data_IF_771039876212
#
_entry.id   IF_771039876212
#
_cell.length_a   1.000
_cell.length_b   1.000
_cell.length_c   1.000
_cell.angle_alpha   90.00
_cell.angle_beta   90.00
_cell.angle_gamma   90.00
#
_symmetry.space_group_name_H-M   'P 1'
#
loop_
_entity.id
_entity.type
_entity.pdbx_description
1 polymer ?
#
# COMPACT_ATOMS: atom_id res chain seq x y z
N UNK A 1 -24.85 -1.90 14.89
CA UNK A 1 -25.24 -2.38 13.50
C UNK A 1 -24.75 -2.74 12.64
N UNK A 2 -24.43 -3.99 11.87
CA UNK A 2 -23.52 -4.09 11.09
C UNK A 2 -23.83 -2.94 9.48
N UNK A 3 -22.85 -2.80 8.82
CA UNK A 3 -23.82 -2.27 7.43
C UNK A 3 -23.85 -0.47 7.74
N UNK A 4 -23.71 0.16 8.92
CA UNK A 4 -23.97 1.28 9.92
C UNK A 4 -22.58 2.22 10.33
N UNK A 5 -22.22 3.05 10.29
CA UNK A 5 -21.13 4.04 10.75
C UNK A 5 -21.54 5.69 11.16
N UNK A 6 -21.51 5.06 12.69
CA UNK A 6 -21.79 6.58 13.41
C UNK A 6 -21.22 8.02 12.90
N UNK A 7 -21.60 9.09 12.59
CA UNK A 7 -20.37 10.21 12.30
C UNK A 7 -20.74 11.11 12.46
N UNK A 8 -19.80 12.39 13.15
CA UNK A 8 -19.94 13.58 13.40
C UNK A 8 -18.68 14.36 12.94
N UNK A 9 -19.24 15.41 12.81
CA UNK A 9 -17.86 16.28 11.62
C UNK A 9 -18.42 16.36 10.11
N UNK A 10 -17.46 17.21 9.31
CA UNK A 10 -18.35 17.48 8.06
C UNK A 10 -18.12 16.50 7.34
N UNK A 11 -19.37 16.19 6.53
CA UNK A 11 -19.96 15.33 5.74
C UNK A 11 -19.72 15.57 4.55
N UNK A 12 -19.32 14.98 3.18
CA UNK A 12 -19.70 15.26 1.95
C UNK A 12 -20.37 14.40 1.37
N UNK A 13 -21.54 14.76 1.27
CA UNK A 13 -23.20 13.90 0.73
C UNK A 13 -23.34 13.98 -0.96
N UNK A 14 -23.73 12.76 -1.52
CA UNK A 14 -23.86 12.63 -2.56
C UNK A 14 -24.66 14.13 -3.17
N UNK A 15 -24.47 14.38 -4.61
CA UNK A 15 -25.47 15.59 -5.10
C UNK A 15 -24.52 17.21 -4.54
N UNK A 16 -23.85 16.85 -3.01
CA UNK A 16 -23.43 17.73 -2.81
C UNK A 16 -22.03 18.15 -2.85
N UNK A 17 -21.88 19.84 -3.34
CA UNK A 17 -20.64 20.41 -3.53
C UNK A 17 -19.91 21.20 -1.82
N UNK A 18 -20.83 21.46 -0.75
CA UNK A 18 -21.15 21.80 0.51
C UNK A 18 -21.03 20.76 1.50
N UNK A 19 -20.15 21.12 2.15
CA UNK A 19 -20.06 19.91 3.38
C UNK A 19 -20.97 20.15 4.83
N UNK A 20 -21.58 19.35 5.07
CA UNK A 20 -22.62 19.20 6.13
C UNK A 20 -22.34 19.07 7.40
N UNK A 21 -21.99 19.70 8.29
CA UNK A 21 -21.97 19.40 9.75
C UNK A 21 -22.73 18.28 10.69
N UNK A 22 -22.38 16.96 10.67
CA UNK A 22 -23.34 16.05 11.17
C UNK A 22 -22.84 16.26 12.69
N UNK A 23 -24.01 16.25 13.93
CA UNK A 23 -23.27 16.27 15.31
C UNK A 23 -23.49 14.77 15.82
N UNK A 24 -23.62 13.73 14.99
CA UNK A 24 -24.06 11.62 15.21
C UNK A 24 -25.27 11.50 14.67
N UNK A 25 -25.03 10.81 13.23
CA UNK A 25 -25.96 10.20 12.63
C UNK A 25 -25.04 8.91 12.15
N UNK A 26 -26.34 7.99 11.78
CA UNK A 26 -25.78 6.73 11.11
C UNK A 26 -25.69 6.63 9.87
N UNK A 27 -24.56 6.40 9.18
CA UNK A 27 -24.48 6.38 7.30
C UNK A 27 -24.64 4.95 7.20
N UNK A 28 -25.49 4.67 6.04
CA UNK A 28 -25.40 3.28 5.84
C UNK A 28 -24.11 3.20 4.75
N UNK A 29 -23.48 2.19 5.06
CA UNK A 29 -22.44 1.70 3.84
C UNK A 29 -22.15 0.40 3.52
N UNK A 30 -22.58 -0.09 2.21
CA UNK A 30 -22.45 -0.91 1.91
C UNK A 30 -21.33 -1.89 1.36
N UNK A 31 -21.59 -3.39 2.23
CA UNK A 31 -20.94 -4.39 2.71
C UNK A 31 -20.55 -5.61 1.58
N UNK A 32 -20.16 -5.85 0.59
CA UNK A 32 -20.57 -6.92 0.12
C UNK A 32 -20.26 -8.32 1.07
N UNK A 33 -20.50 -9.21 1.06
CA UNK A 33 -21.27 -11.05 1.91
C UNK A 33 -19.37 -11.20 1.24
N UNK A 34 -18.51 -10.95 0.37
CA UNK A 34 -17.31 -11.14 0.42
C UNK A 34 -16.59 -10.45 1.28
N UNK A 35 -16.78 -9.16 2.00
CA UNK A 35 -15.84 -8.69 3.13
C UNK A 35 -16.68 -8.98 4.14
N UNK A 36 -17.69 -9.39 4.56
CA UNK A 36 -18.34 -9.62 5.64
C UNK A 36 -18.35 -11.16 6.24
N UNK A 37 -18.46 -11.38 7.41
CA UNK A 37 -19.36 -12.56 7.84
C UNK A 37 -20.82 -12.76 8.09
N UNK A 38 -21.12 -14.00 8.97
CA UNK A 38 -22.72 -14.35 8.69
C UNK A 38 -23.41 -13.06 9.56
N UNK A 39 -22.95 -12.67 10.45
CA UNK A 39 -23.36 -11.52 11.25
C UNK A 39 -23.42 -9.95 10.39
N UNK A 40 -22.78 -9.94 9.25
CA UNK A 40 -22.44 -8.77 8.56
C UNK A 40 -21.44 -7.97 9.03
N UNK A 41 -20.55 -8.26 10.19
CA UNK A 41 -19.24 -7.25 10.35
C UNK A 41 -18.31 -7.65 9.51
N UNK A 42 -17.11 -7.14 9.12
CA UNK A 42 -16.07 -7.27 8.73
C UNK A 42 -15.06 -8.50 9.11
N UNK A 43 -15.11 -9.33 8.30
CA UNK A 43 -13.99 -10.38 8.11
C UNK A 43 -12.82 -10.08 9.66
N UNK A 44 -12.76 -10.55 10.40
CA UNK A 44 -11.46 -10.56 11.26
C UNK A 44 -10.56 -11.67 11.56
N UNK A 45 -9.49 -11.90 11.21
CA UNK A 45 -9.08 -12.89 11.37
C UNK A 45 -7.29 -12.72 12.36
N UNK A 46 -7.72 -13.94 13.11
CA UNK A 46 -6.66 -14.26 14.51
C UNK A 46 -5.68 -14.03 13.56
N UNK A 47 -4.22 -13.33 13.81
CA UNK A 47 -2.50 -13.61 13.54
C UNK A 47 -2.53 -15.04 13.43
N UNK A 48 -1.50 -15.74 12.54
CA UNK A 48 -1.33 -17.43 13.19
C UNK A 48 -0.46 -17.59 13.75
N UNK A 49 -0.79 -18.40 14.65
CA UNK A 49 0.29 -18.76 15.39
C UNK A 49 0.89 -19.93 15.37
N UNK A 50 0.26 -20.37 14.28
CA UNK A 50 1.03 -21.75 14.22
C UNK A 50 1.13 -23.06 14.83
N UNK A 51 0.07 -22.73 15.98
CA UNK A 51 -0.08 -23.46 17.13
C UNK A 51 -0.54 -25.17 16.93
N UNK A 52 -0.94 -25.24 15.45
CA UNK A 52 -1.37 -26.42 14.82
C UNK A 52 -0.43 -27.28 14.71
N UNK A 53 0.90 -26.80 14.17
CA UNK A 53 1.88 -27.42 13.88
C UNK A 53 2.79 -27.87 15.11
N UNK A 54 3.21 -29.60 15.03
CA UNK A 54 4.07 -29.95 15.89
C UNK A 54 5.42 -29.92 15.19
N UNK A 55 6.67 -29.49 15.70
CA UNK A 55 8.22 -29.43 15.85
C UNK A 55 8.40 -29.89 14.42
N UNK A 56 8.08 -31.57 14.48
CA UNK A 56 8.64 -32.72 13.46
C UNK A 56 7.66 -31.66 11.83
N UNK A 57 6.68 -30.72 12.03
CA UNK A 57 6.32 -30.56 10.49
C UNK A 57 6.76 -29.10 10.82
N UNK A 58 7.87 -28.52 10.82
CA UNK A 58 8.35 -27.43 10.62
C UNK A 58 9.75 -27.37 9.97
N UNK A 59 10.02 -27.21 8.69
CA UNK A 59 11.22 -27.16 8.23
C UNK A 59 11.78 -25.88 9.04
N UNK A 60 13.11 -26.22 8.56
CA UNK A 60 14.55 -25.03 8.56
C UNK A 60 14.52 -24.92 7.82
N UNK A 61 14.66 -23.73 6.80
CA UNK A 61 15.06 -23.49 5.57
C UNK A 61 16.70 -23.61 5.41
N UNK A 62 17.91 -23.38 6.25
CA UNK A 62 19.05 -23.94 6.48
C UNK A 62 18.95 -25.35 6.74
N UNK A 63 18.67 -26.08 6.86
CA UNK A 63 18.80 -27.35 7.22
C UNK A 63 18.37 -28.44 6.04
N UNK A 64 18.04 -28.12 4.90
CA UNK A 64 17.43 -28.70 4.24
C UNK A 64 18.82 -29.25 3.58
N UNK A 65 19.71 -30.44 3.41
CA UNK A 65 20.42 -31.22 3.18
C UNK A 65 21.07 -30.17 1.66
N UNK A 66 20.24 -30.99 0.89
CA UNK A 66 19.83 -31.13 -0.34
C UNK A 66 19.71 -29.64 -1.94
N UNK A 67 18.95 -28.83 -0.79
CA UNK A 67 19.24 -27.46 -1.25
C UNK A 67 19.86 -26.42 -0.21
N UNK A 68 21.10 -26.28 0.20
CA UNK A 68 21.63 -25.21 1.12
C UNK A 68 20.88 -24.25 0.74
N UNK A 69 20.54 -23.43 1.84
CA UNK A 69 20.01 -21.79 1.78
C UNK A 69 21.52 -21.03 2.99
N UNK A 70 21.56 -20.10 2.73
CA UNK A 70 22.91 -19.46 3.32
C UNK A 70 22.42 -17.95 4.08
N UNK A 71 21.48 -17.39 3.83
CA UNK A 71 20.99 -16.32 4.21
C UNK A 71 21.84 -15.23 4.97
N UNK A 72 22.96 -15.08 4.06
CA UNK A 72 24.23 -14.32 3.99
C UNK A 72 24.47 -13.07 3.40
N UNK A 73 23.12 -12.45 2.53
CA UNK A 73 22.98 -11.70 1.70
C UNK A 73 24.20 -11.33 0.66
N UNK A 74 24.70 -12.37 0.58
CA UNK A 74 25.81 -12.55 -0.84
C UNK A 74 25.14 -13.86 -1.63
N UNK A 75 25.28 -15.13 -1.28
CA UNK A 75 25.03 -16.20 -1.90
C UNK A 75 23.76 -16.06 -2.26
N UNK A 76 23.20 -16.50 -3.49
CA UNK A 76 21.88 -16.41 -4.18
C UNK A 76 20.93 -17.91 -3.68
N UNK A 77 20.40 -17.47 -2.72
CA UNK A 77 19.75 -18.68 -2.23
C UNK A 77 18.12 -18.88 -3.01
N UNK A 78 17.83 -18.08 -4.48
CA UNK A 78 16.74 -18.53 -5.19
C UNK A 78 16.95 -19.59 -5.57
N UNK A 79 17.22 -20.49 -6.08
CA UNK A 79 16.89 -22.26 -6.67
C UNK A 79 16.89 -22.90 -5.53
N UNK A 80 17.29 -22.62 -4.51
CA UNK A 80 17.10 -23.72 -3.20
C UNK A 80 16.16 -23.31 -2.41
N UNK A 81 15.68 -22.25 -2.45
CA UNK A 81 14.36 -21.69 -1.86
C UNK A 81 13.39 -22.33 -2.36
N UNK A 82 13.80 -21.77 -4.10
CA UNK A 82 12.16 -22.16 -4.61
C UNK A 82 12.16 -24.22 -4.69
N UNK A 83 12.75 -24.63 -4.53
CA UNK A 83 12.91 -26.14 -4.36
C UNK A 83 12.20 -26.66 -2.79
N UNK A 84 12.45 -26.23 -1.75
CA UNK A 84 11.74 -25.99 -0.37
C UNK A 84 10.72 -25.58 -0.35
N UNK A 85 10.32 -24.43 -1.02
CA UNK A 85 9.03 -24.26 -0.91
C UNK A 85 7.99 -25.22 -1.81
N UNK A 86 8.79 -25.57 -3.17
CA UNK A 86 7.62 -26.32 -3.99
C UNK A 86 7.43 -28.02 -3.48
N UNK A 87 8.42 -28.01 -2.28
CA UNK A 87 8.44 -29.36 -1.63
C UNK A 87 7.50 -29.19 -0.67
N UNK A 88 7.05 -28.09 0.52
CA UNK A 88 6.76 -28.03 1.30
C UNK A 88 5.10 -27.63 1.58
N UNK A 89 4.94 -26.76 0.41
CA UNK A 89 3.28 -26.23 0.07
C UNK A 89 2.25 -27.42 0.69
N UNK A 90 1.60 -26.87 1.19
CA UNK A 90 0.51 -27.71 1.58
C UNK A 90 0.27 -28.49 2.91
N UNK A 91 1.94 -29.11 3.07
CA UNK A 91 2.49 -29.88 4.08
C UNK A 91 3.05 -29.59 5.47
N UNK A 92 3.87 -28.49 5.32
CA UNK A 92 4.45 -28.53 6.60
C UNK A 92 4.68 -26.73 6.57
N UNK A 93 5.19 -25.74 7.43
CA UNK A 93 5.70 -25.02 7.90
C UNK A 93 7.31 -24.79 7.31
N UNK A 94 7.05 -23.76 7.19
CA UNK A 94 8.47 -23.33 6.78
C UNK A 94 9.05 -22.33 7.44
N UNK A 95 10.26 -22.45 8.56
CA UNK A 95 10.48 -21.74 9.25
C UNK A 95 12.22 -20.95 8.74
N UNK A 96 12.05 -19.86 8.93
CA UNK A 96 13.54 -18.74 8.10
C UNK A 96 13.89 -18.09 9.13
N UNK A 97 15.34 -18.65 9.50
CA UNK A 97 15.96 -18.14 10.59
C UNK A 97 16.33 -16.71 10.16
N UNK A 98 16.84 -15.98 11.25
CA UNK A 98 17.49 -14.29 10.62
C UNK A 98 18.44 -14.56 9.88
N UNK A 99 18.25 -13.79 8.75
CA UNK A 99 19.29 -13.41 7.63
C UNK A 99 18.59 -12.65 6.79
N UNK A 100 19.82 -12.30 5.50
CA UNK A 100 19.49 -12.12 4.23
C UNK A 100 19.67 -12.82 3.57
N UNK A 101 18.12 -13.34 2.88
CA UNK A 101 18.33 -14.09 1.13
C UNK A 101 17.92 -13.51 0.26
N UNK A 102 19.28 -13.65 -0.41
CA UNK A 102 19.35 -13.13 -1.79
C UNK A 102 18.76 -13.41 -2.84
N UNK A 103 17.86 -13.13 -3.46
CA UNK A 103 17.13 -13.45 -4.48
C UNK A 103 17.45 -12.71 -5.96
N UNK A 104 18.32 -13.67 -7.01
CA UNK A 104 18.26 -12.84 -8.18
C UNK A 104 17.22 -13.57 -9.55
N UNK A 105 16.50 -13.92 -9.01
CA UNK A 105 14.64 -14.46 -9.91
C UNK A 105 13.79 -14.44 -8.83
N UNK A 106 12.26 -14.07 -9.86
CA UNK A 106 11.41 -14.63 -9.23
C UNK A 106 11.26 -15.32 -8.24
N UNK A 107 11.16 -15.44 -6.85
CA UNK A 107 10.73 -16.35 -6.25
C UNK A 107 9.11 -16.59 -5.59
N UNK A 108 8.29 -17.84 -6.65
CA UNK A 108 7.03 -18.00 -7.08
C UNK A 108 6.81 -19.14 -5.31
N UNK A 109 5.75 -18.45 -4.45
CA UNK A 109 5.02 -18.81 -3.33
C UNK A 109 4.15 -19.52 -3.16
N UNK A 110 3.93 -21.12 -3.66
CA UNK A 110 3.36 -22.02 -4.13
C UNK A 110 1.70 -21.36 -3.36
N UNK A 111 0.58 -21.82 -3.94
CA UNK A 111 -0.30 -22.22 -3.49
C UNK A 111 -0.66 -23.82 -2.07
N UNK A 112 -0.42 -23.17 -0.68
CA UNK A 112 -0.55 -24.02 0.60
C UNK A 112 0.71 -24.13 1.34
N UNK A 113 1.02 -22.48 0.92
CA UNK A 113 2.73 -22.35 1.72
C UNK A 113 2.48 -21.47 2.76
N UNK A 114 2.98 -21.76 3.88
CA UNK A 114 3.20 -20.91 5.39
C UNK A 114 4.83 -21.36 5.49
N UNK A 115 5.22 -19.88 5.66
CA UNK A 115 6.41 -19.20 5.86
C UNK A 115 6.36 -18.28 7.64
N UNK A 116 7.44 -18.36 7.89
CA UNK A 116 7.52 -17.91 9.70
C UNK A 116 8.54 -17.17 9.40
N UNK A 117 9.18 -15.71 9.38
CA UNK A 117 10.19 -15.34 9.77
C UNK A 117 11.06 -15.50 10.92
N UNK A 118 12.12 -15.18 11.64
CA UNK A 118 12.40 -14.77 12.91
C UNK A 118 13.07 -13.47 12.82
N UNK A 119 11.77 -12.68 13.58
CA UNK A 119 12.99 -11.19 13.87
C UNK A 119 13.09 -10.62 12.47
N UNK A 120 13.95 -10.72 11.92
CA UNK A 120 14.69 -9.79 11.28
C UNK A 120 14.72 -10.56 9.44
N UNK A 121 14.39 -11.58 9.22
CA UNK A 121 14.44 -12.21 8.03
C UNK A 121 14.36 -11.15 6.78
N UNK A 122 14.91 -11.15 5.95
CA UNK A 122 15.08 -10.73 4.13
C UNK A 122 14.94 -11.07 3.43
N UNK A 123 13.78 -11.09 2.55
CA UNK A 123 14.76 -11.15 1.06
C UNK A 123 14.67 -10.15 0.29
N UNK A 124 15.95 -10.02 -0.20
CA UNK A 124 16.52 -8.90 -1.35
C UNK A 124 17.18 -9.19 -2.09
N UNK A 125 16.04 -8.54 -3.41
CA UNK A 125 16.13 -8.84 -4.61
C UNK A 125 17.56 -8.38 -5.25
N UNK A 126 18.28 -8.57 -6.22
CA UNK A 126 19.27 -8.30 -6.72
C UNK A 126 19.47 -8.92 -8.33
N UNK A 127 20.46 -8.50 -8.90
CA UNK A 127 21.10 -8.94 -10.33
C UNK A 127 19.60 -8.32 -10.87
N UNK A 128 20.33 -8.47 -12.78
CA UNK A 128 19.51 -7.84 -13.89
C UNK A 128 18.26 -8.03 -14.37
N UNK A 129 17.60 -8.90 -13.37
CA UNK A 129 16.26 -9.30 -13.91
C UNK A 129 15.16 -8.12 -13.41
N UNK A 130 15.68 -7.67 -12.09
CA UNK A 130 15.04 -6.56 -11.62
C UNK A 130 15.46 -4.89 -12.34
N UNK A 131 16.26 -4.52 -13.08
CA UNK A 131 16.45 -3.43 -13.54
C UNK A 131 15.88 -2.92 -14.84
N UNK A 132 14.88 -3.37 -14.80
CA UNK A 132 14.14 -2.65 -16.47
C UNK A 132 12.48 -2.15 -15.93
N UNK A 133 12.57 -0.54 -15.41
CA UNK A 133 11.28 -0.51 -15.10
C UNK A 133 10.15 -0.51 -15.99
N UNK A 134 10.38 -0.56 -17.63
CA UNK A 134 9.36 -0.99 -18.20
C UNK A 134 9.27 -2.29 -18.60
N UNK A 135 9.94 -3.00 -17.75
CA UNK A 135 9.45 -4.74 -17.84
C UNK A 135 9.84 -4.99 -16.31
N UNK A 136 8.67 -4.37 -15.31
CA UNK A 136 8.94 -4.58 -13.90
C UNK A 136 8.36 -6.39 -13.65
N UNK A 137 9.34 -6.84 -12.76
CA UNK A 137 9.35 -8.24 -12.44
C UNK A 137 9.52 -8.13 -10.76
N UNK A 138 8.69 -9.41 -10.63
CA UNK A 138 8.19 -9.50 -8.82
C UNK A 138 9.31 -10.49 -8.65
N UNK A 139 9.81 -9.47 -7.29
CA UNK A 139 10.52 -10.23 -6.81
C UNK A 139 10.20 -11.37 -5.96
N UNK A 140 8.81 -11.50 -5.29
CA UNK A 140 8.08 -12.06 -4.50
C UNK A 140 6.61 -12.21 -5.48
N UNK A 141 6.13 -13.77 -5.86
CA UNK A 141 5.18 -14.50 -6.53
C UNK A 141 4.39 -14.77 -5.79
N UNK A 142 2.98 -14.71 -5.21
CA UNK A 142 2.32 -15.20 -4.65
C UNK A 142 1.42 -16.23 -5.06
N UNK A 143 1.24 -17.18 -5.35
CA UNK A 143 0.43 -18.02 -5.93
C UNK A 143 0.76 -17.49 -7.84
N UNK A 144 -0.39 -17.79 -8.92
CA UNK A 144 -0.40 -17.75 -10.34
C UNK A 144 -1.77 -17.15 -10.08
N UNK A 145 -2.20 -16.56 -11.49
CA UNK A 145 -3.50 -16.07 -12.16
C UNK A 145 -4.45 -17.11 -11.31
N UNK A 146 -5.79 -16.73 -11.59
CA UNK A 146 -6.60 -17.69 -11.06
C UNK A 146 -6.66 -18.54 -9.96
N UNK A 147 -5.11 -18.84 -9.21
CA UNK A 147 -5.10 -19.70 -7.99
C UNK A 147 -6.29 -19.74 -6.77
N UNK A 148 -6.67 -20.53 -6.17
CA UNK A 148 -7.31 -20.26 -5.09
C UNK A 148 -6.48 -21.13 -3.67
N UNK A 149 -6.12 -21.08 -2.51
CA UNK A 149 -6.30 -21.46 -1.66
C UNK A 149 -5.51 -20.39 -0.41
N UNK A 150 -4.42 -21.00 0.40
CA UNK A 150 -3.82 -20.49 1.47
C UNK A 150 -1.83 -20.12 0.62
N UNK A 151 -2.02 -18.98 1.50
CA UNK A 151 -0.28 -18.72 1.16
C UNK A 151 -0.55 -17.54 2.67
N UNK A 152 0.37 -17.92 3.92
CA UNK A 152 0.58 -17.60 4.43
C UNK A 152 1.87 -16.86 4.84
N UNK A 153 2.21 -15.63 5.29
CA UNK A 153 3.64 -15.18 5.22
C UNK A 153 3.56 -14.40 6.87
N UNK A 154 4.64 -14.45 7.85
CA UNK A 154 4.64 -13.76 8.66
C UNK A 154 6.19 -13.16 8.88
N UNK A 155 6.37 -12.40 9.76
CA UNK A 155 7.80 -11.59 10.07
C UNK A 155 9.11 -11.53 9.17
N UNK A 156 8.46 -11.51 7.96
CA UNK A 156 9.29 -11.02 6.86
C UNK A 156 9.95 -9.40 6.41
N UNK A 157 10.94 -9.20 6.04
CA UNK A 157 11.30 -7.69 4.91
C UNK A 157 11.66 -8.04 4.01
N UNK A 158 10.96 -7.13 3.26
CA UNK A 158 11.28 -7.55 1.64
C UNK A 158 12.23 -6.18 1.17
N UNK A 159 13.45 -6.25 0.34
CA UNK A 159 14.64 -5.33 0.25
C UNK A 159 15.00 -5.45 -1.11
N UNK A 160 15.61 -4.33 -1.46
CA UNK A 160 16.60 -4.67 -2.67
C UNK A 160 18.25 -4.13 -1.89
N UNK A 161 19.08 -5.16 -2.57
CA UNK A 161 20.58 -4.94 -2.66
C UNK A 161 21.28 -4.06 -3.72
N UNK A 162 20.31 -3.57 -4.48
CA UNK A 162 20.71 -2.56 -5.44
C UNK A 162 19.55 -1.71 -6.00
N UNK A 163 19.96 -0.52 -7.08
CA UNK A 163 19.37 0.22 -7.27
C UNK A 163 18.50 -0.73 -8.82
N UNK A 164 17.24 -1.29 -7.95
CA UNK A 164 16.22 -1.90 -9.49
C UNK A 164 15.39 -1.82 -9.82
N UNK A 165 15.08 -0.33 -10.67
CA UNK A 165 13.68 -0.12 -10.71
C UNK A 165 12.80 -0.62 -11.45
N UNK A 166 13.13 -1.86 -12.02
CA UNK A 166 11.78 -2.81 -12.70
C UNK A 166 11.80 -3.94 -11.56
N UNK A 167 12.00 -3.32 -9.80
CA UNK A 167 11.29 -4.74 -9.38
C UNK A 167 10.49 -3.78 -8.37
N UNK A 168 9.43 -5.49 -8.57
CA UNK A 168 8.40 -5.50 -7.87
C UNK A 168 8.31 -6.27 -6.20
N UNK A 169 8.49 -5.93 -5.56
CA UNK A 169 9.11 -6.40 -3.70
C UNK A 169 7.71 -7.60 -4.13
N UNK A 170 6.60 -7.65 -4.20
CA UNK A 170 5.71 -8.61 -3.91
C UNK A 170 4.58 -8.35 -5.00
N UNK A 171 4.00 -9.56 -5.17
CA UNK A 171 3.02 -9.56 -6.64
C UNK A 171 1.88 -10.73 -5.87
N UNK A 172 1.08 -10.35 -5.51
CA UNK A 172 0.09 -11.21 -4.94
C UNK A 172 -1.15 -11.32 -6.10
N UNK A 173 -1.63 -12.79 -6.77
CA UNK A 173 -2.29 -13.28 -7.88
C UNK A 173 -3.45 -14.07 -7.48
N UNK A 174 -3.19 -14.64 -6.35
CA UNK A 174 -4.09 -16.29 -5.99
C UNK A 174 -5.25 -15.70 -4.73
N UNK A 175 -6.45 -15.92 -4.87
CA UNK A 175 -7.10 -15.27 -4.10
C UNK A 175 -6.90 -16.25 -2.94
N UNK A 176 -8.03 -16.21 -1.79
CA UNK A 176 -8.03 -17.01 -0.39
C UNK A 176 -9.04 -17.95 -0.89
N UNK A 177 -8.98 -19.14 -0.15
CA UNK A 177 -10.18 -19.73 -0.54
C UNK A 177 -11.52 -19.56 0.38
N UNK A 178 -10.79 -18.43 1.67
CA UNK A 178 -11.70 -17.83 2.71
C UNK A 178 -11.63 -16.96 2.82
N UNK A 179 -11.71 -15.72 3.39
CA UNK A 179 -11.63 -14.47 4.20
C UNK A 179 -10.22 -15.00 5.10
N UNK A 180 -9.18 -14.27 5.35
CA UNK A 180 -8.05 -14.72 6.08
C UNK A 180 -6.56 -15.86 5.94
N UNK A 181 -7.03 -16.19 4.58
CA UNK A 181 -6.59 -17.33 4.02
C UNK A 181 -5.20 -16.50 3.17
N UNK A 182 -4.58 -15.31 3.80
CA UNK A 182 -3.88 -14.72 3.07
C UNK A 182 -3.08 -14.24 4.40
N UNK A 183 -1.34 -13.75 3.84
CA UNK A 183 -0.23 -13.21 5.28
C UNK A 183 -0.74 -11.78 5.67
N UNK A 184 0.21 -11.67 6.24
CA UNK A 184 0.54 -10.58 7.68
C UNK A 184 1.65 -9.96 8.35
N UNK A 185 1.77 -8.75 8.36
CA UNK A 185 3.22 -8.72 8.98
C UNK A 185 4.19 -8.95 8.00
N UNK A 186 3.98 -7.78 7.08
CA UNK A 186 4.81 -7.72 5.70
C UNK A 186 5.42 -6.43 5.60
N UNK A 187 6.39 -6.61 6.10
CA UNK A 187 7.58 -5.09 5.88
C UNK A 187 8.11 -5.10 4.52
N UNK A 188 8.14 -3.93 3.88
CA UNK A 188 8.61 -3.48 3.04
C UNK A 188 9.74 -2.08 3.32
N UNK A 189 11.01 -2.68 3.37
CA UNK A 189 12.06 -1.48 4.20
C UNK A 189 12.43 -1.45 2.44
N UNK A 190 12.55 -0.14 1.63
CA UNK A 190 13.48 0.15 0.23
C UNK A 190 13.11 1.31 -0.35
N UNK A 191 14.21 1.57 -1.43
CA UNK A 191 14.05 2.57 -2.40
C UNK A 191 13.50 1.53 -3.66
N UNK A 192 12.00 1.19 -3.46
CA UNK A 192 11.65 0.88 -4.88
C UNK A 192 10.24 0.01 -4.09
N UNK A 193 9.10 0.58 -4.27
CA UNK A 193 8.00 -0.72 -3.68
C UNK A 193 6.71 -0.53 -4.63
N UNK A 194 6.76 -1.29 -5.72
CA UNK A 194 5.17 -1.78 -6.79
C UNK A 194 4.72 -2.68 -5.56
N UNK A 195 3.62 -2.95 -4.91
CA UNK A 195 3.04 -3.99 -4.66
C UNK A 195 2.06 -3.86 -5.47
N UNK A 196 1.88 -5.04 -6.70
CA UNK A 196 0.66 -5.33 -7.12
C UNK A 196 -0.11 -6.60 -6.66
N UNK A 197 -1.88 -5.90 -5.89
CA UNK A 197 -2.51 -6.98 -5.34
C UNK A 197 -3.66 -6.82 -6.40
N UNK A 198 -3.54 -8.86 -7.01
CA UNK A 198 -4.93 -8.66 -7.34
C UNK A 198 -5.05 -10.27 -6.42
N UNK A 199 -6.40 -9.73 -5.87
CA UNK A 199 -7.35 -10.80 -5.35
C UNK A 199 -7.15 -11.12 -3.33
N UNK A 200 -8.22 -10.58 -2.60
CA UNK A 200 -8.71 -11.72 -1.36
C UNK A 200 -6.93 -11.74 -0.70
N UNK A 201 -6.87 -10.67 -0.29
CA UNK A 201 -5.46 -10.75 0.75
C UNK A 201 -6.13 -9.89 2.00
N UNK A 202 -5.56 -10.61 2.90
CA UNK A 202 -5.34 -9.27 4.52
C UNK A 202 -4.40 -9.25 5.07
N UNK A 203 -3.34 -8.16 3.91
CA UNK A 203 -2.31 -7.16 4.52
C UNK A 203 -2.76 -6.80 6.08
N UNK A 204 -1.68 -7.03 7.07
CA UNK A 204 -1.93 -6.19 8.27
C UNK A 204 -1.23 -5.91 9.04
N UNK A 205 -0.81 -4.75 9.76
CA UNK A 205 0.72 -4.47 10.13
C UNK A 205 1.72 -4.20 9.53
N UNK A 206 1.74 -4.14 8.10
CA UNK A 206 2.72 -3.60 6.91
C UNK A 206 2.94 -2.21 6.50
N UNK A 207 4.68 -1.59 6.80
CA UNK A 207 4.93 -0.62 6.48
C UNK A 207 5.61 -0.98 4.94
N UNK A 208 5.44 0.10 3.87
CA UNK A 208 6.19 0.35 2.62
C UNK A 208 6.94 1.37 3.31
N UNK A 209 8.11 1.19 3.46
CA UNK A 209 9.04 2.45 3.81
C UNK A 209 9.91 2.43 3.06
N UNK A 210 10.19 3.95 2.43
CA UNK A 210 11.19 4.41 1.69
C UNK A 210 11.96 4.75 1.94
N UNK A 211 13.09 4.91 2.22
CA UNK A 211 14.51 5.55 3.31
C UNK A 211 14.59 6.81 3.07
N UNK A 212 14.02 7.72 4.06
CA UNK A 212 14.14 8.90 4.11
C UNK A 212 15.26 9.75 4.54
N UNK A 213 15.86 8.55 5.34
CA UNK A 213 17.32 8.39 6.17
C UNK A 213 17.57 7.86 5.89
N UNK A 214 18.80 7.06 6.56
CA UNK A 214 20.05 6.33 6.71
C UNK A 214 19.51 5.53 7.82
N UNK A 215 19.62 4.39 8.10
CA UNK A 215 18.97 3.60 9.35
C UNK A 215 20.66 2.94 10.43
N UNK A 216 21.36 3.21 9.70
CA UNK A 216 22.92 2.15 9.75
C UNK A 216 24.12 3.17 9.21
N UNK A 217 23.80 3.98 8.61
CA UNK A 217 24.98 4.79 8.43
C UNK A 217 24.68 6.79 8.32
N UNK A 218 25.59 7.12 7.14
CA UNK A 218 25.17 8.47 6.98
C UNK A 218 25.35 8.37 5.47
N UNK A 219 24.61 7.63 4.99
CA UNK A 219 24.10 7.52 3.31
C UNK A 219 23.31 8.87 3.09
N UNK A 220 23.50 9.45 2.20
CA UNK A 220 23.22 10.98 1.07
C UNK A 220 22.17 10.38 0.28
N UNK A 221 22.05 9.19 -0.32
CA UNK A 221 21.28 8.74 -1.35
C UNK A 221 19.90 9.40 -0.54
N UNK A 222 18.61 9.58 -2.25
CA UNK A 222 17.57 9.72 -2.49
C UNK A 222 17.17 8.81 -2.97
N UNK A 223 16.26 7.98 -2.04
CA UNK A 223 15.52 6.94 -2.73
C UNK A 223 14.45 7.65 -3.62
N UNK A 224 13.77 7.29 -4.96
CA UNK A 224 12.61 7.66 -5.63
C UNK A 224 11.97 6.19 -6.24
N UNK A 225 11.27 5.11 -5.54
CA UNK A 225 10.27 4.48 -5.84
C UNK A 225 9.40 5.10 -6.40
N UNK A 226 8.83 4.54 -7.92
CA UNK A 226 7.51 4.70 -8.37
C UNK A 226 6.42 5.05 -7.46
N UNK A 227 5.71 3.74 -7.50
CA UNK A 227 4.22 3.66 -6.79
C UNK A 227 4.85 2.74 -5.19
N UNK A 228 3.63 2.91 -4.19
CA UNK A 228 4.12 1.91 -3.31
C UNK A 228 2.73 1.11 -3.52
N UNK A 229 1.61 0.68 -2.77
CA UNK A 229 0.84 0.10 -3.00
C UNK A 229 -0.19 -0.09 -4.21
N UNK A 230 -0.15 -1.15 -5.17
CA UNK A 230 -1.27 -0.63 -5.92
C UNK A 230 -2.33 -1.78 -5.86
N UNK A 231 -3.44 -1.62 -6.27
CA UNK A 231 -4.69 -2.39 -5.89
C UNK A 231 -5.54 -2.70 -6.87
N UNK A 232 -5.49 -3.50 -7.39
CA UNK A 232 -6.44 -3.93 -8.64
C UNK A 232 -7.38 -5.23 -8.53
N UNK A 233 -7.82 -5.34 -7.33
CA UNK A 233 -8.61 -7.20 -7.06
C UNK A 233 -9.57 -6.69 -7.41
N UNK A 234 -10.38 -7.87 -8.06
CA UNK A 234 -11.70 -7.61 -7.94
C UNK A 234 -12.56 -8.47 -6.85
N UNK A 235 -11.65 -9.22 -5.78
CA UNK A 235 -12.40 -10.08 -5.16
C UNK A 235 -12.62 -9.51 -3.42
N UNK A 236 -13.26 -9.82 -2.63
CA UNK A 236 -13.00 -9.07 -1.50
C UNK A 236 -11.49 -9.06 -0.88
N UNK A 237 -11.12 -7.89 -0.63
CA UNK A 237 -9.52 -7.37 0.18
C UNK A 237 -9.61 -6.43 1.50
N UNK A 238 -8.66 -6.58 1.95
CA UNK A 238 -8.77 -6.01 3.76
C UNK A 238 -7.10 -5.95 3.54
N UNK A 239 -6.96 -4.79 4.10
CA UNK A 239 -5.86 -3.70 3.86
C UNK A 239 -6.04 -3.20 5.37
N UNK A 240 -4.93 -3.72 6.37
CA UNK A 240 -5.25 -3.16 7.79
C UNK A 240 -4.05 -2.49 8.51
N UNK A 241 -4.07 -1.31 8.68
CA UNK A 241 -3.27 -0.99 9.80
C UNK A 241 -1.78 -0.69 9.05
N UNK A 242 -1.99 0.16 7.69
CA UNK A 242 -0.77 0.09 6.41
C UNK A 242 0.22 1.31 6.83
N UNK A 243 1.14 1.71 6.85
CA UNK A 243 1.59 2.76 6.29
C UNK A 243 2.67 2.36 5.25
N UNK A 244 2.75 3.90 4.52
CA UNK A 244 2.95 3.75 3.06
C UNK A 244 3.44 5.14 2.85
N UNK A 245 5.14 5.42 2.56
CA UNK A 245 5.18 6.45 3.23
C UNK A 245 6.64 6.57 2.17
N UNK A 246 7.09 7.53 1.44
CA UNK A 246 8.17 8.42 0.74
C UNK A 246 8.01 8.15 -1.04
N UNK A 247 6.91 7.47 -1.53
CA UNK A 247 7.03 7.07 -2.96
C UNK A 247 6.71 7.83 -3.20
N UNK A 248 7.35 8.11 -5.08
CA UNK A 248 7.15 9.20 -5.73
C UNK A 248 5.67 9.59 -6.23
N UNK A 249 4.94 8.38 -6.86
CA UNK A 249 4.51 8.91 -7.51
C UNK A 249 3.32 8.70 -6.41
N UNK A 250 2.50 7.82 -5.73
CA UNK A 250 1.53 7.74 -5.08
C UNK A 250 2.15 6.74 -3.75
N UNK A 251 1.19 6.30 -2.96
CA UNK A 251 1.18 5.19 -1.41
C UNK A 251 0.53 4.37 -1.58
N UNK A 252 -0.56 4.70 -1.96
CA UNK A 252 -1.66 3.63 -2.15
C UNK A 252 -2.23 4.36 -3.44
N UNK A 253 -2.59 3.52 -4.37
CA UNK A 253 -3.41 3.54 -6.02
C UNK A 253 -4.84 2.35 -5.88
N UNK A 254 -5.88 2.46 -5.60
CA UNK A 254 -6.55 1.35 -5.87
C UNK A 254 -7.66 1.75 -6.99
N UNK A 255 -7.08 0.97 -8.55
CA UNK A 255 -7.59 1.18 -9.75
C UNK A 255 -8.37 -0.07 -10.16
N UNK A 256 -9.11 0.26 -10.96
CA UNK A 256 -10.00 -0.91 -11.27
C UNK A 256 -10.83 -1.64 -10.22
N UNK A 257 -10.75 -1.61 -9.06
CA UNK A 257 -10.59 -2.53 -7.96
C UNK A 257 -12.21 -2.62 -7.71
N UNK A 258 -12.64 -3.89 -6.76
CA UNK A 258 -13.70 -4.48 -6.11
C UNK A 258 -13.59 -4.76 -4.71
N UNK A 259 -14.82 -4.40 -4.24
CA UNK A 259 -14.76 -5.20 -2.66
C UNK A 259 -13.51 -4.85 -1.77
N UNK A 260 -12.92 -3.24 -1.85
CA UNK A 260 -11.67 -3.37 -0.40
C UNK A 260 -12.42 -2.82 0.70
N UNK A 261 -11.69 -3.10 1.52
CA UNK A 261 -12.03 -2.49 2.87
C UNK A 261 -10.19 -2.15 3.18
N UNK A 262 -10.33 -1.14 3.41
CA UNK A 262 -8.86 -0.03 3.89
C UNK A 262 -9.20 -0.07 5.40
N UNK A 263 -7.92 0.19 6.47
CA UNK A 263 -8.26 0.62 7.52
C UNK A 263 -7.12 0.16 8.47
N UNK A 264 -6.34 1.02 9.72
CA UNK A 264 -5.96 2.38 9.13
C UNK A 264 -4.99 2.42 7.74
N UNK A 265 -5.21 3.59 7.03
CA UNK A 265 -4.09 3.72 5.91
C UNK A 265 -3.13 5.17 6.47
N UNK A 266 -1.87 4.81 6.68
CA UNK A 266 -1.13 5.76 6.98
C UNK A 266 0.00 6.28 5.59
N UNK A 267 0.37 7.85 5.73
CA UNK A 267 1.02 7.79 4.80
C UNK A 267 1.95 9.25 4.52
N UNK A 268 3.08 9.47 4.14
CA UNK A 268 4.32 10.75 3.94
C UNK A 268 4.74 10.83 2.55
N UNK A 269 4.59 12.14 2.19
CA UNK A 269 5.09 12.66 1.26
C UNK A 269 6.61 12.18 1.25
N UNK A 270 7.01 11.77 0.05
CA UNK A 270 9.00 12.15 -0.53
C UNK A 270 8.95 13.08 -0.30
N UNK A 271 10.30 13.16 0.75
CA UNK A 271 10.70 14.57 1.47
C UNK A 271 11.35 15.45 0.57
N UNK A 272 11.82 15.00 -0.79
CA UNK A 272 12.57 15.61 -1.77
C UNK A 272 11.61 16.19 -3.10
N UNK A 273 10.45 16.27 -2.58
CA UNK A 273 9.46 16.82 -3.64
C UNK A 273 8.84 18.14 -2.58
N UNK A 274 8.32 18.66 -3.68
CA UNK A 274 7.59 20.16 -3.13
C UNK A 274 8.66 21.53 -3.60
N UNK A 275 7.97 22.39 -2.68
CA UNK A 275 8.95 23.81 -3.15
C UNK A 275 10.24 23.87 -3.72
N UNK A 276 10.92 23.90 -4.31
CA UNK A 276 12.06 24.14 -4.84
C UNK A 276 12.45 22.78 -5.55
N UNK A 277 11.76 21.96 -6.17
CA UNK A 277 12.25 20.39 -6.24
C UNK A 277 12.10 21.08 -8.06
N UNK A 278 13.28 20.33 -8.80
CA UNK A 278 13.58 20.37 -9.90
C UNK A 278 13.09 18.84 -10.61
N UNK A 279 12.58 18.00 -9.55
CA UNK A 279 11.96 16.34 -10.56
C UNK A 279 10.94 16.54 -9.67
N UNK A 280 10.15 16.79 -10.70
CA UNK A 280 8.23 16.45 -10.41
C UNK A 280 7.68 15.56 -10.84
N UNK A 281 6.61 15.30 -10.12
CA UNK A 281 6.11 13.69 -10.61
C UNK A 281 5.43 13.84 -12.02
N UNK A 282 5.34 13.49 -13.23
CA UNK A 282 5.65 11.54 -12.68
C UNK A 282 7.61 11.77 -13.00
N UNK A 283 8.20 12.10 -13.03
CA UNK A 283 9.50 12.18 -12.79
C UNK A 283 10.01 11.91 -11.39
N UNK A 284 11.12 10.78 -11.88
CA UNK A 284 11.86 9.87 -12.90
C UNK A 284 11.00 9.03 -13.85
N UNK A 285 9.99 9.14 -13.29
CA UNK A 285 9.34 7.36 -13.97
C UNK A 285 8.17 7.77 -15.41
N UNK A 286 8.13 9.00 -15.56
CA UNK A 286 8.01 9.64 -16.87
C UNK A 286 7.85 8.20 -18.16
N UNK A 287 8.80 7.92 -18.33
CA UNK A 287 9.45 7.19 -19.76
C UNK A 287 8.88 5.43 -19.11
N UNK A 288 7.98 4.79 -18.17
CA UNK A 288 8.09 3.79 -16.98
C UNK A 288 7.30 3.34 -16.60
N UNK A 289 6.32 4.53 -16.94
CA UNK A 289 4.29 4.40 -16.29
C UNK A 289 3.92 3.50 -16.02
N UNK A 290 3.00 2.68 -15.26
CA UNK A 290 1.94 1.68 -15.59
C UNK A 290 1.03 2.26 -15.95
N UNK A 291 0.36 1.62 -16.47
CA UNK A 291 -1.05 1.80 -17.02
C UNK A 291 -2.14 1.94 -16.13
N UNK A 292 -2.25 1.91 -14.95
CA UNK A 292 -2.89 2.00 -13.51
C UNK A 292 -2.24 3.23 -13.00
N UNK A 293 -1.03 3.73 -13.96
CA UNK A 293 -0.94 5.08 -13.07
C UNK A 293 -1.43 6.52 -13.64
N UNK A 294 -1.33 8.10 -13.17
CA UNK A 294 -1.59 8.87 -13.88
C UNK A 294 -0.90 9.32 -15.12
N UNK A 295 -1.11 9.70 -16.26
CA UNK A 295 -0.15 9.39 -16.89
C UNK A 295 0.01 10.33 -17.52
N UNK A 296 -0.20 11.62 -17.01
CA UNK A 296 -0.04 13.48 -17.40
C UNK A 296 0.10 14.26 -16.10
N UNK A 297 -0.45 14.09 -14.73
CA UNK A 297 -0.71 14.83 -14.20
C UNK A 297 -1.64 15.78 -14.69
N UNK A 298 -2.56 15.72 -15.35
CA UNK A 298 -3.28 16.93 -15.84
C UNK A 298 -4.18 17.93 -14.77
N UNK A 299 -3.95 17.46 -13.44
CA UNK A 299 -4.65 18.83 -12.59
C UNK A 299 -3.56 19.39 -12.05
N UNK A 300 -2.54 19.17 -12.83
CA UNK A 300 -0.98 20.30 -12.26
C UNK A 300 -0.69 20.40 -13.52
N UNK A 301 -0.07 22.12 -13.81
CA UNK A 301 0.13 22.51 -14.02
C UNK A 301 1.96 22.35 -13.90
N UNK A 302 2.71 21.91 -15.17
CA UNK A 302 4.14 21.23 -15.64
C UNK A 302 5.16 21.77 -14.50
N UNK A 303 5.08 23.19 -14.01
CA UNK A 303 6.29 24.12 -13.36
C UNK A 303 5.60 23.50 -11.25
N UNK A 304 4.53 23.08 -11.60
CA UNK A 304 4.34 23.52 -9.85
C UNK A 304 4.40 22.39 -9.10
N UNK A 305 5.60 22.63 -8.86
CA UNK A 305 6.49 21.39 -7.80
C UNK A 305 5.63 21.06 -6.48
N UNK A 306 4.31 22.16 -6.21
CA UNK A 306 3.53 21.81 -4.84
C UNK A 306 2.38 20.77 -4.92
N UNK A 307 1.76 20.83 -6.31
CA UNK A 307 0.92 20.72 -6.75
C UNK A 307 1.43 18.86 -7.50
N UNK A 308 2.71 18.81 -8.16
CA UNK A 308 3.64 17.36 -8.81
C UNK A 308 4.39 16.97 -7.62
N UNK A 309 3.28 16.67 -6.44
CA UNK A 309 3.81 15.19 -5.73
C UNK A 309 3.16 14.08 -5.61
N UNK A 310 3.61 13.10 -4.77
CA UNK A 310 2.93 11.74 -5.18
C UNK A 310 1.84 12.04 -4.10
N UNK A 311 0.72 10.85 -4.79
CA UNK A 311 -0.36 11.44 -3.80
C UNK A 311 -0.40 10.22 -2.76
N UNK A 312 -1.29 10.65 -1.47
CA UNK A 312 -1.27 9.15 -0.21
C UNK A 312 -2.21 8.41 -0.81
N UNK A 313 -3.05 8.86 -1.15
CA UNK A 313 -4.17 8.01 -1.55
C UNK A 313 -4.93 8.15 -3.21
N UNK A 314 -4.81 7.19 -4.34
CA UNK A 314 -5.83 7.54 -5.53
C UNK A 314 -6.58 6.11 -5.59
N UNK A 315 -7.69 6.68 -5.66
CA UNK A 315 -8.91 5.84 -6.06
C UNK A 315 -9.85 5.80 -7.57
N UNK A 316 -9.22 4.93 -8.32
CA UNK A 316 -9.95 5.43 -9.42
C UNK A 316 -10.59 4.16 -10.60
N UNK A 317 -11.78 4.30 -10.82
CA UNK A 317 -12.35 3.13 -11.73
C UNK A 317 -13.07 1.99 -11.27
N UNK A 318 -13.10 2.34 -9.64
CA UNK A 318 -13.16 1.52 -8.92
C UNK A 318 -14.95 1.27 -8.12
N UNK A 319 -14.70 0.16 -7.62
CA UNK A 319 -16.27 0.08 -7.21
C UNK A 319 -16.91 -0.83 -5.59
N UNK A 320 -17.14 -0.50 -4.99
CA UNK A 320 -17.39 -0.97 -3.32
C UNK A 320 -16.15 -1.09 -2.61
N UNK A 321 -15.69 0.79 -2.50
CA UNK A 321 -14.21 0.40 -1.69
C UNK A 321 -14.39 1.09 0.02
N UNK A 322 -13.76 0.57 0.65
CA UNK A 322 -14.53 1.13 2.10
C UNK A 322 -13.67 1.47 2.66
N UNK A 323 -13.17 2.59 2.47
CA UNK A 323 -11.93 3.38 3.42
C UNK A 323 -12.42 4.08 4.86
N UNK A 324 -11.84 3.13 6.05
CA UNK A 324 -11.94 3.35 7.47
C UNK A 324 -11.00 4.04 8.09
N UNK A 325 -11.12 5.34 7.84
CA UNK A 325 -9.55 5.95 8.52
C UNK A 325 -8.53 6.57 7.17
N UNK A 326 -8.16 7.95 6.82
CA UNK A 326 -6.53 7.96 7.07
C UNK A 326 -5.89 9.04 7.27
N UNK A 327 -4.55 8.85 7.27
CA UNK A 327 -3.90 9.79 7.91
C UNK A 327 -2.48 10.25 7.24
N UNK A 328 -2.59 11.22 6.19
CA UNK A 328 -1.56 11.44 5.22
C UNK A 328 -0.69 13.01 5.35
N UNK A 329 0.50 12.96 6.02
CA UNK A 329 1.37 13.56 6.43
C UNK A 329 2.31 14.21 5.11
N UNK A 330 2.47 15.79 5.73
CA UNK A 330 3.40 16.51 5.16
C UNK A 330 4.52 17.50 6.12
N UNK A 331 5.47 17.28 6.39
CA UNK A 331 5.99 17.93 7.20
C UNK A 331 7.15 18.91 7.04
N UNK A 332 7.99 18.65 5.50
CA UNK A 332 8.80 19.53 5.02
C UNK A 332 8.69 19.45 3.52
N UNK A 333 9.25 20.58 2.98
CA UNK A 333 9.16 20.81 1.40
C UNK A 333 10.40 20.76 0.67
N UNK A 334 10.94 20.32 -0.40
CA UNK A 334 11.43 20.43 -1.65
C UNK A 334 12.93 19.41 -1.28
N UNK A 335 14.34 19.80 -1.78
CA UNK A 335 15.50 18.71 -1.67
C UNK A 335 15.66 19.34 -0.44
N UNK A 336 15.68 20.68 0.04
CA UNK A 336 16.14 20.85 1.21
C UNK A 336 15.96 20.94 2.72
N UNK A 337 14.40 20.38 2.35
CA UNK A 337 13.84 19.61 3.74
C UNK A 337 12.77 20.50 4.59
N UNK A 338 12.73 21.76 4.05
CA UNK A 338 12.55 22.99 4.94
C UNK A 338 10.86 22.78 5.75
N UNK A 339 11.49 22.66 6.20
CA UNK A 339 9.39 22.73 7.39
C UNK A 339 8.69 23.43 6.99
N UNK A 340 7.41 22.96 6.50
CA UNK A 340 6.54 23.50 5.83
C UNK A 340 5.34 24.31 7.15
N UNK A 341 5.74 25.88 7.08
CA UNK A 341 5.08 26.81 7.54
C UNK A 341 3.38 27.22 7.55
N UNK A 342 2.84 26.10 6.45
CA UNK A 342 2.19 26.66 5.83
C UNK A 342 1.49 25.01 4.81
N UNK A 343 0.59 24.90 3.83
CA UNK A 343 0.18 24.10 3.04
C UNK A 343 1.47 23.81 1.84
N UNK A 344 1.95 22.86 1.92
CA UNK A 344 3.47 22.25 1.01
C UNK A 344 2.82 21.55 0.11
N UNK A 345 1.57 21.07 -0.32
CA UNK A 345 1.14 20.04 -1.18
C UNK A 345 -0.45 20.44 -1.38
N UNK A 346 -0.35 20.47 -2.54
CA UNK A 346 -1.95 20.85 -3.32
C UNK A 346 -2.41 19.85 -2.91
N UNK A 347 -2.61 18.27 -3.64
CA UNK A 347 -3.82 17.59 -3.35
C UNK A 347 -2.85 16.24 -2.30
N UNK A 348 -3.87 15.78 -1.17
CA UNK A 348 -3.67 14.57 -0.99
C UNK A 348 -3.76 13.80 -1.42
N UNK A 349 -5.50 13.18 -1.77
CA UNK A 349 -5.95 12.00 -2.62
C UNK A 349 -6.45 12.36 -3.65
N UNK A 350 -6.93 11.54 -5.04
CA UNK A 350 -7.44 11.76 -5.79
C UNK A 350 -8.63 10.96 -6.14
N UNK A 351 -9.72 11.06 -6.12
CA UNK A 351 -10.80 9.82 -6.60
C UNK A 351 -11.14 10.72 -7.80
N UNK A 352 -11.36 9.30 -8.49
CA UNK A 352 -11.71 9.25 -10.26
C UNK A 352 -13.08 8.36 -10.50
N UNK A 353 -13.81 8.61 -11.14
CA UNK A 353 -14.80 7.92 -12.10
C UNK A 353 -15.17 6.56 -11.27
N UNK A 354 -15.41 6.45 -9.86
CA UNK A 354 -15.49 5.41 -9.13
C UNK A 354 -17.19 5.59 -8.50
N UNK A 355 -17.87 4.47 -7.89
CA UNK A 355 -19.08 4.33 -7.52
C UNK A 355 -18.79 3.28 -5.97
N UNK A 356 -20.13 3.66 -5.05
CA UNK A 356 -20.29 2.87 -4.17
C UNK A 356 -18.54 3.25 -3.21
N UNK A 357 -17.63 4.37 -3.10
CA UNK A 357 -16.77 4.78 -2.20
C UNK A 357 -17.34 5.48 -1.16
N UNK A 358 -17.04 4.95 0.14
CA UNK A 358 -17.50 5.25 1.46
C UNK A 358 -15.93 5.45 2.22
N UNK A 359 -15.51 6.99 2.39
CA UNK A 359 -14.37 7.07 3.03
C UNK A 359 -14.53 7.81 3.89
N UNK A 360 -14.09 7.40 5.64
CA UNK A 360 -14.25 8.44 6.33
C UNK A 360 -13.31 8.52 7.09
N UNK A 361 -13.21 9.97 8.08
CA UNK A 361 -11.90 9.99 8.97
C UNK A 361 -10.70 10.10 8.08
N UNK A 362 -10.28 10.95 7.12
CA UNK A 362 -9.39 11.20 6.57
C UNK A 362 -8.95 12.89 7.12
N UNK A 363 -7.52 12.51 7.65
CA UNK A 363 -6.80 13.33 8.26
C UNK A 363 -5.30 13.85 7.53
N UNK A 364 -5.14 14.85 7.18
CA UNK A 364 -3.55 15.97 6.68
C UNK A 364 -3.47 16.36 7.22
N UNK A 365 -1.93 16.63 7.30
CA UNK A 365 -0.92 17.79 7.66
C UNK A 365 -0.27 18.38 6.86
N UNK A 366 -0.54 20.04 6.74
CA UNK A 366 -0.18 20.73 5.39
C UNK A 366 -0.36 20.60 3.76
N UNK A 367 -1.66 19.99 3.90
CA UNK A 367 -2.27 19.67 2.40
C UNK A 367 -3.41 20.28 2.47
N UNK A 368 -3.13 20.96 0.93
CA UNK A 368 -4.60 22.02 0.88
C UNK A 368 -5.56 21.33 0.92
N UNK A 369 -6.14 20.33 -0.17
CA UNK A 369 -6.64 20.01 -0.60
C UNK A 369 -6.77 18.29 -0.22
N UNK A 370 -7.40 17.89 0.67
CA UNK A 370 -7.81 16.30 1.15
C UNK A 370 -8.08 15.81 0.04
N UNK A 371 -9.11 15.92 -0.63
CA UNK A 371 -10.12 14.79 -1.85
C UNK A 371 -10.15 16.02 -3.00
N UNK A 372 -9.51 15.71 -4.15
CA UNK A 372 -9.29 16.09 -5.41
C UNK A 372 -10.35 15.02 -6.08
N UNK A 373 -11.31 15.62 -6.39
CA UNK A 373 -12.57 14.83 -7.18
C UNK A 373 -12.30 14.91 -8.76
N UNK A 374 -12.35 13.94 -9.13
CA UNK A 374 -12.96 13.76 -10.80
C UNK A 374 -13.95 12.97 -11.17
N UNK A 375 -14.50 13.56 -12.58
CA UNK A 375 -15.98 13.13 -12.83
C UNK A 375 -17.47 13.14 -12.27
N UNK A 376 -17.55 13.31 -10.75
CA UNK A 376 -19.07 13.60 -10.56
C UNK A 376 -19.63 14.53 -10.73
N UNK A 377 -18.92 15.65 -10.94
CA UNK A 377 -19.68 16.67 -11.22
C UNK A 377 -19.14 17.06 -12.96
N UNK A 378 -18.71 16.91 -13.62
CA UNK A 378 -18.39 16.78 -15.19
C UNK A 378 -16.67 16.53 -15.44
N UNK A 379 -16.43 16.67 -16.30
CA UNK A 379 -15.08 16.62 -16.81
C UNK A 379 -13.91 17.40 -16.23
N UNK A 380 -14.00 18.19 -15.49
CA UNK A 380 -12.89 18.79 -14.48
C UNK A 380 -12.73 18.50 -12.94
N UNK A 381 -11.45 18.50 -12.89
CA UNK A 381 -11.05 18.14 -11.49
C UNK A 381 -11.19 18.89 -10.50
N UNK A 382 -11.96 18.84 -9.23
CA UNK A 382 -12.30 19.99 -8.46
C UNK A 382 -11.87 19.49 -7.07
N UNK A 383 -11.49 20.59 -6.22
CA UNK A 383 -10.69 20.22 -4.75
C UNK A 383 -12.52 20.46 -3.74
N UNK A 384 -12.64 19.57 -3.69
CA UNK A 384 -13.84 18.93 -3.21
C UNK A 384 -13.75 18.98 -1.67
N UNK A 385 -12.94 18.87 -1.35
CA UNK A 385 -12.59 18.82 0.40
C UNK A 385 -11.54 19.36 0.88
N UNK A 386 -11.76 20.68 1.23
CA UNK A 386 -10.23 21.77 0.87
C UNK A 386 -10.05 21.99 3.00
N UNK A 387 -8.81 21.92 3.31
CA UNK A 387 -8.53 21.70 4.14
C UNK A 387 -8.87 23.22 5.16
N UNK A 388 -9.35 24.04 4.72
CA UNK A 388 -9.61 25.64 5.55
C UNK A 388 -10.99 25.01 6.04
N UNK A 389 -11.86 24.71 5.05
CA UNK A 389 -13.19 24.04 5.98
C UNK A 389 -13.41 22.85 6.68
N UNK A 390 -12.46 22.59 6.54
CA UNK A 390 -12.09 20.93 7.62
C UNK A 390 -11.05 21.41 8.59
N UNK A 391 -10.89 22.46 9.13
CA UNK A 391 -9.63 22.37 9.95
C UNK A 391 -9.83 22.14 11.81
N UNK A 392 -8.59 21.70 11.85
CA UNK A 392 -8.52 20.51 12.41
C UNK A 392 -7.24 21.64 13.62
N UNK A 393 -7.69 21.00 15.23
CA UNK A 393 -6.41 20.94 16.12
C UNK A 393 -5.29 20.76 15.38
N UNK A 394 -4.10 22.27 15.63
CA UNK A 394 -2.62 22.03 15.10
C UNK A 394 -1.90 21.07 15.80
N UNK A 395 -1.05 20.15 14.92
CA UNK A 395 -0.29 19.48 15.47
C UNK A 395 1.20 19.67 15.31
N UNK A 396 1.64 19.67 16.35
CA UNK A 396 3.19 20.26 16.46
C UNK A 396 3.16 21.46 15.58
N UNK A 397 2.05 22.58 15.87
CA UNK A 397 2.34 23.62 15.34
C UNK A 397 2.03 23.63 13.39
N UNK A 398 1.80 22.46 12.78
CA UNK A 398 1.45 21.95 11.41
C UNK A 398 -0.07 22.30 11.57
N UNK A 399 -0.45 23.09 10.32
CA UNK A 399 -2.04 22.72 10.06
C UNK A 399 -2.51 21.30 9.85
N UNK A 400 -3.50 21.47 10.27
CA UNK A 400 -3.85 19.90 10.56
C UNK A 400 -5.57 20.29 9.01
N UNK A 401 -6.25 19.33 8.70
CA UNK A 401 -7.43 19.34 8.03
C UNK A 401 -7.98 17.65 8.65
N UNK A 402 -9.56 18.00 8.52
CA UNK A 402 -10.22 16.31 9.21
C UNK A 402 -11.35 16.75 9.07
N UNK A 403 -11.35 15.53 7.81
CA UNK A 403 -12.90 15.06 7.35
C UNK A 403 -13.68 14.09 7.96
N UNK A 404 -14.72 14.58 8.13
CA UNK A 404 -15.67 12.91 8.73
C UNK A 404 -16.12 11.77 7.97
N UNK A 405 -16.27 12.67 6.29
CA UNK A 405 -16.36 11.19 5.95
C UNK A 405 -16.69 11.87 4.47
N UNK A 406 -16.19 11.05 3.44
CA UNK A 406 -16.81 11.54 1.90
C UNK A 406 -17.73 10.48 1.58
N UNK A 407 -18.65 10.68 0.75
CA UNK A 407 -19.63 9.99 0.13
C UNK A 407 -20.48 10.53 -1.28
N UNK A 408 -19.45 11.47 -2.10
CA UNK A 408 -19.85 11.61 -3.25
C UNK A 408 -19.99 10.47 -4.23
N UNK A 409 -19.01 9.56 -4.00
CA UNK A 409 -18.86 8.64 -4.67
C UNK A 409 -20.09 7.43 -4.22
N UNK A 410 -20.90 7.04 -3.55
CA UNK A 410 -21.33 6.28 -2.64
C UNK A 410 -22.65 6.10 -3.26
N UNK A 411 -22.88 6.60 -4.43
CA UNK A 411 -24.22 6.06 -5.49
C UNK A 411 -24.13 4.95 -5.99
#
# INVERSE_FOLDING_TARGET
MPGLTWTRGNVYSVNSTTPSRLTGSMISTTRPQTLVNSTGFYETVTPPTYAEYDVSQVIDVKDVAAHPVAGDGVTDDTASLQAILNSAAGKQLLYFPHGIYLLTDTLLIPVGSRLVGESFTEFSASGSKFKNAKQPTPMLKIGNAGDVGVAQLTDFIFTVADILPGAVLVEVNMAGGKPGNQSRDLHCCTNLCPLDIYFLVILGNSWAWVADHDLDGSSTQTPSPGGGFLVEAQRGTWLLGLGIEHHTLYQMNIVGAKNVFLGLQQGEAAYWQGAGATVLAPAPWTDSLLPSEPPDWSWCAATDAVCRMGLYQRVSNSSIINISSGGFWNFVSGPSRTFCATDCQDNAALYESSSKVFTYGISTINSKTLILESGVGGDKDVAEVVRTANSGAAHDGFPTGIMAAYLRMSG
#
